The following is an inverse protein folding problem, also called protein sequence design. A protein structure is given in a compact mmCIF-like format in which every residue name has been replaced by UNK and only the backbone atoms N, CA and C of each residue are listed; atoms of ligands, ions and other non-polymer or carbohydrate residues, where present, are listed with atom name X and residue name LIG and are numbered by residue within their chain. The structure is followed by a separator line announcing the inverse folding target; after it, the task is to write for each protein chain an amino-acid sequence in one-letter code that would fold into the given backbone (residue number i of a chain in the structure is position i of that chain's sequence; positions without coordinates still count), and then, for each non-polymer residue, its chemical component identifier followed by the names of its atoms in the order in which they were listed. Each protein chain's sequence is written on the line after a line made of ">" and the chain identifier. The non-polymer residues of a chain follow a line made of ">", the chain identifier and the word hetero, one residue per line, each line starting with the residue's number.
data_IF_499307782624
#
_entry.id   IF_499307782624
#
_cell.length_a   1.000
_cell.length_b   1.000
_cell.length_c   1.000
_cell.angle_alpha   90.00
_cell.angle_beta   90.00
_cell.angle_gamma   90.00
#
_symmetry.space_group_name_H-M   'P 1'
#
loop_
_entity.id
_entity.type
_entity.pdbx_description
1 polymer ?
#
# COMPACT_ATOMS: atom_id res chain seq x y z
N UNK A 1 13.61 -9.75 10.11
CA UNK A 1 12.36 -8.19 9.81
C UNK A 1 11.92 -7.53 10.26
N UNK A 2 12.69 -6.52 10.42
CA UNK A 2 12.31 -5.31 10.85
C UNK A 2 12.10 -4.03 10.34
N UNK A 3 11.49 -4.41 8.78
CA UNK A 3 11.05 -3.17 8.11
C UNK A 3 9.60 -2.55 8.21
N UNK A 4 8.78 -2.65 8.82
CA UNK A 4 7.76 -2.02 9.57
C UNK A 4 8.33 -1.64 10.69
N UNK A 5 8.10 -0.11 11.14
CA UNK A 5 7.97 0.45 12.04
C UNK A 5 7.04 1.31 12.48
N UNK A 6 6.01 0.62 13.44
CA UNK A 6 5.01 1.05 14.10
C UNK A 6 4.72 1.94 15.12
N UNK A 7 4.31 2.92 15.18
CA UNK A 7 4.18 3.96 16.31
C UNK A 7 2.79 4.10 16.47
N UNK A 8 1.83 4.69 18.06
CA UNK A 8 0.74 5.13 18.01
C UNK A 8 1.02 6.43 17.26
N UNK A 9 -0.08 7.18 16.67
CA UNK A 9 -0.69 8.34 16.38
C UNK A 9 -0.48 9.10 17.50
N UNK A 10 0.37 9.79 17.64
CA UNK A 10 0.40 11.23 18.79
C UNK A 10 -0.47 12.29 18.98
N UNK A 11 -1.17 12.51 17.96
CA UNK A 11 -2.82 13.03 17.69
C UNK A 11 -3.72 12.65 18.59
N UNK A 12 -3.85 10.97 18.50
CA UNK A 12 -4.82 10.20 18.90
C UNK A 12 -5.68 10.81 20.31
N UNK A 13 -7.11 10.87 20.07
CA UNK A 13 -7.67 11.76 21.14
C UNK A 13 -8.59 10.74 21.90
N UNK A 14 -8.23 11.40 23.36
CA UNK A 14 -8.50 10.26 24.75
C UNK A 14 -9.61 10.32 24.29
N UNK A 15 -10.78 8.73 24.34
CA UNK A 15 -12.01 8.11 24.05
C UNK A 15 -12.01 8.14 22.64
N UNK A 16 -11.23 8.11 21.61
CA UNK A 16 -11.32 7.39 20.06
C UNK A 16 -11.87 5.77 20.61
N UNK A 17 -12.54 5.17 19.94
CA UNK A 17 -12.85 4.20 19.63
C UNK A 17 -12.23 3.44 18.69
N UNK A 18 -10.98 3.92 18.17
CA UNK A 18 -10.35 3.22 17.10
C UNK A 18 -8.36 3.55 18.03
N UNK A 19 -7.67 2.80 17.53
CA UNK A 19 -6.58 2.63 17.70
C UNK A 19 -6.04 3.27 16.29
N UNK A 20 -5.43 4.36 16.12
CA UNK A 20 -4.58 5.17 15.20
C UNK A 20 -3.02 4.89 15.08
N UNK A 21 -2.08 4.15 14.11
CA UNK A 21 -1.52 4.15 13.71
C UNK A 21 -0.82 4.79 12.67
N UNK A 22 1.02 4.65 13.34
CA UNK A 22 1.58 5.87 12.09
C UNK A 22 2.71 4.50 11.75
N UNK A 23 2.92 3.89 10.08
CA UNK A 23 3.24 3.36 9.67
C UNK A 23 4.57 3.35 8.90
N UNK A 24 5.26 2.90 8.97
CA UNK A 24 6.94 3.78 8.33
C UNK A 24 7.70 2.58 7.80
N UNK A 25 8.02 2.60 6.54
CA UNK A 25 8.71 1.33 6.12
C UNK A 25 9.84 1.85 5.51
N UNK A 26 11.12 0.60 6.50
CA UNK A 26 12.16 1.04 7.09
C UNK A 26 12.70 -0.24 6.18
N UNK A 27 12.69 -0.28 5.05
CA UNK A 27 13.47 -1.36 4.01
C UNK A 27 14.86 -0.51 3.30
N UNK A 28 16.06 -1.53 4.02
CA UNK A 28 16.91 -0.49 2.87
C UNK A 28 16.99 -0.83 1.28
N UNK A 29 16.38 -1.57 1.04
CA UNK A 29 16.23 -2.16 -0.14
C UNK A 29 15.40 -1.23 -1.14
N UNK A 30 14.02 -0.60 -0.52
CA UNK A 30 13.24 0.04 -1.55
C UNK A 30 13.56 1.26 -0.94
N UNK A 31 12.80 2.53 -1.91
CA UNK A 31 13.20 3.56 -1.72
C UNK A 31 12.47 4.57 -0.71
N UNK A 32 12.62 5.11 0.27
CA UNK A 32 11.96 5.92 1.34
C UNK A 32 10.59 6.42 0.90
N UNK A 33 9.42 6.21 1.37
CA UNK A 33 7.86 6.55 1.45
C UNK A 33 7.76 7.22 2.32
N UNK A 34 6.76 8.41 1.97
CA UNK A 34 5.76 8.89 3.35
C UNK A 34 4.90 8.03 4.16
N UNK A 35 5.00 8.08 5.54
CA UNK A 35 4.44 7.07 6.56
C UNK A 35 2.28 7.04 6.06
N UNK A 36 2.09 6.02 6.86
CA UNK A 36 0.70 5.35 6.05
C UNK A 36 0.08 5.55 7.24
N UNK A 37 -0.72 6.37 7.68
CA UNK A 37 -1.70 6.51 9.37
C UNK A 37 -2.95 4.81 9.11
N UNK A 38 -2.92 4.08 9.80
CA UNK A 38 -3.84 3.18 9.91
C UNK A 38 -4.90 3.23 10.81
N UNK A 39 -6.28 2.90 10.55
CA UNK A 39 -7.24 3.22 11.40
C UNK A 39 -7.52 1.72 11.95
N UNK A 40 -6.98 1.01 13.59
CA UNK A 40 -7.80 -0.27 13.58
C UNK A 40 -8.93 -0.05 14.74
N UNK A 41 -10.56 -0.51 14.09
CA UNK A 41 -11.44 -0.16 14.98
C UNK A 41 -11.50 -1.07 16.06
N UNK A 42 -12.32 -0.56 17.00
CA UNK A 42 -12.49 -1.47 18.48
C UNK A 42 -12.85 -2.65 18.15
N UNK A 43 -13.62 -3.25 16.83
CA UNK A 43 -14.76 -4.50 16.59
C UNK A 43 -13.54 -5.03 15.80
N UNK A 44 -12.37 -4.56 15.47
CA UNK A 44 -11.13 -5.96 15.34
C UNK A 44 -11.16 -7.01 15.80
N UNK A 45 -10.92 -8.13 14.97
CA UNK A 45 -10.96 -8.13 13.43
C UNK A 45 -12.81 -8.51 13.11
N UNK A 46 -13.72 -8.32 13.01
CA UNK A 46 -14.68 -8.35 12.75
C UNK A 46 -15.09 -7.25 11.59
N UNK A 47 -14.52 -6.13 11.63
CA UNK A 47 -14.24 -4.63 10.72
C UNK A 47 -12.73 -4.80 10.50
N UNK A 48 -12.43 -4.63 9.11
CA UNK A 48 -10.66 -4.99 8.96
C UNK A 48 -10.32 -3.59 9.27
N UNK A 49 -8.77 -3.05 9.21
CA UNK A 49 -8.10 -1.96 9.38
C UNK A 49 -8.26 -1.25 8.38
N UNK A 50 -8.12 0.41 8.81
CA UNK A 50 -8.18 0.91 7.28
C UNK A 50 -6.91 1.57 7.03
N UNK A 51 -6.53 1.76 5.91
CA UNK A 51 -5.17 3.02 5.36
C UNK A 51 -5.59 4.43 4.83
N UNK A 52 -5.35 5.12 5.36
CA UNK A 52 -4.86 6.71 5.16
C UNK A 52 -3.54 7.02 4.34
N UNK A 53 -3.61 7.38 3.07
CA UNK A 53 -2.48 8.22 2.64
C UNK A 53 -2.76 9.40 2.47
N UNK A 54 -1.63 9.95 3.09
CA UNK A 54 -1.67 11.63 2.70
C UNK A 54 -1.69 12.02 1.10
N UNK A 55 -2.81 13.05 0.70
CA UNK A 55 -3.33 12.71 -0.91
C UNK A 55 -1.81 13.62 -1.21
N UNK A 56 -1.62 14.40 -0.72
CA UNK A 56 -0.62 15.64 -1.12
C UNK A 56 0.78 15.08 -1.04
N UNK A 57 1.21 14.57 -0.21
CA UNK A 57 2.50 13.55 -0.04
C UNK A 57 2.60 12.72 -1.19
N UNK A 58 1.59 11.28 -1.29
CA UNK A 58 1.59 10.71 -2.71
C UNK A 58 1.30 10.99 -3.83
N UNK A 59 0.65 11.94 -4.16
CA UNK A 59 0.31 12.84 -5.67
C UNK A 59 1.70 13.72 -5.75
N UNK A 60 2.79 13.86 -4.98
CA UNK A 60 4.27 14.83 -5.20
C UNK A 60 4.87 14.34 -6.31
N UNK A 61 4.78 12.29 -6.72
CA UNK A 61 6.10 12.30 -7.84
C UNK A 61 5.32 11.09 -8.40
N UNK A 62 5.44 10.79 -9.50
CA UNK A 62 4.40 9.66 -10.44
C UNK A 62 5.16 8.64 -9.81
N UNK A 63 6.24 8.10 -9.18
CA UNK A 63 6.46 7.16 -8.54
C UNK A 63 5.17 7.09 -7.14
N UNK A 64 5.29 7.91 -6.31
CA UNK A 64 4.22 7.67 -5.11
C UNK A 64 2.89 7.79 -5.65
N UNK A 65 2.27 8.76 -6.70
CA UNK A 65 1.40 8.44 -7.69
C UNK A 65 0.74 6.53 -7.91
N UNK A 66 1.85 6.29 -8.43
CA UNK A 66 1.83 4.80 -9.02
C UNK A 66 1.91 3.94 -7.81
N UNK A 67 2.28 4.12 -6.27
CA UNK A 67 2.40 3.20 -5.08
C UNK A 67 1.04 3.64 -4.67
N UNK A 68 0.70 4.56 -4.57
CA UNK A 68 -1.13 4.61 -4.47
C UNK A 68 -2.41 4.08 -4.96
N UNK A 69 -1.68 4.12 -6.31
CA UNK A 69 -2.80 3.50 -7.31
C UNK A 69 -2.73 1.94 -7.18
N UNK A 70 -1.23 1.44 -7.20
CA UNK A 70 -1.01 -0.27 -6.41
C UNK A 70 -2.16 -0.49 -5.51
N UNK A 71 -1.62 0.32 -4.29
CA UNK A 71 -2.41 0.80 -3.25
C UNK A 71 -3.72 0.18 -3.11
N UNK A 72 -4.41 1.16 -3.46
CA UNK A 72 -6.14 0.66 -3.50
C UNK A 72 -6.27 -0.06 -4.35
N UNK A 73 -5.87 -0.45 -5.61
CA UNK A 73 -5.99 -1.66 -6.05
C UNK A 73 -5.93 -3.20 -5.49
N UNK A 74 -5.24 -3.18 -4.69
CA UNK A 74 -4.90 -4.30 -4.43
C UNK A 74 -5.71 -4.43 -2.41
N UNK A 75 -5.72 -3.34 -1.82
CA UNK A 75 -6.67 -3.05 -0.86
C UNK A 75 -8.44 -3.71 -1.27
N UNK A 76 -8.77 -3.32 -2.20
CA UNK A 76 -10.08 -3.80 -2.89
C UNK A 76 -10.18 -4.87 -3.33
N UNK A 77 -8.96 -5.93 -3.48
CA UNK A 77 -9.01 -6.83 -3.98
C UNK A 77 -8.75 -8.35 -2.68
N UNK A 78 -8.13 -7.24 -0.90
CA UNK A 78 -8.45 -8.23 -0.01
C UNK A 78 -9.50 -8.75 0.43
N UNK A 79 -9.78 -9.83 1.36
CA UNK A 79 -10.97 -10.27 1.45
C UNK A 79 -11.02 -9.35 2.98
N UNK A 80 -12.81 -9.48 2.93
CA UNK A 80 -13.72 -8.56 3.68
C UNK A 80 -12.94 -8.69 4.88
N UNK A 81 -12.04 -9.23 5.73
CA UNK A 81 -11.54 -9.25 6.48
C UNK A 81 -10.02 -9.12 6.66
N UNK A 82 -8.94 -8.38 6.98
CA UNK A 82 -7.92 -9.00 7.02
C UNK A 82 -6.69 -8.05 7.82
N UNK A 83 -5.83 -8.43 8.39
CA UNK A 83 -5.27 -7.89 9.55
C UNK A 83 -4.26 -6.94 9.17
N UNK A 84 -3.50 -5.99 10.23
CA UNK A 84 -2.46 -4.87 9.70
C UNK A 84 -1.71 -5.95 9.51
N UNK A 85 -1.03 -6.68 9.32
CA UNK A 85 0.07 -7.15 8.87
C UNK A 85 0.36 -7.35 7.32
N UNK A 86 -1.43 -7.93 7.41
CA UNK A 86 -1.21 -8.34 5.38
C UNK A 86 -1.47 -6.72 4.86
N UNK A 87 -2.28 -5.60 5.38
CA UNK A 87 -2.42 -4.37 4.91
C UNK A 87 -0.65 -3.32 4.64
N UNK A 88 -0.36 -4.15 5.55
CA UNK A 88 1.36 -3.29 5.54
C UNK A 88 1.88 -3.96 4.23
N UNK A 89 1.98 -5.48 4.56
CA UNK A 89 2.41 -6.44 3.55
C UNK A 89 2.03 -6.37 1.76
N UNK A 90 0.81 -5.33 2.30
CA UNK A 90 0.43 -4.78 0.54
C UNK A 90 0.75 -3.67 0.26
N UNK A 91 0.91 -2.68 1.24
CA UNK A 91 1.50 -1.45 0.86
C UNK A 91 3.01 -1.61 0.94
N UNK A 92 3.53 -2.10 1.28
CA UNK A 92 5.07 -3.30 0.79
C UNK A 92 5.31 -3.13 -0.87
N UNK A 93 4.32 -4.07 -1.09
CA UNK A 93 4.13 -4.55 -2.38
C UNK A 93 4.02 -3.84 -3.64
N UNK A 94 2.70 -2.66 -2.70
CA UNK A 94 2.86 -1.60 -3.55
C UNK A 94 3.95 -1.41 -4.07
N UNK A 95 4.78 -0.30 -2.97
CA UNK A 95 6.40 0.25 -2.88
C UNK A 95 7.18 -0.37 -4.11
N UNK A 96 7.07 -2.26 -3.99
CA UNK A 96 7.73 -3.17 -4.60
C UNK A 96 7.75 -2.72 -6.29
N UNK A 97 6.30 -3.05 -6.55
CA UNK A 97 5.69 -2.68 -7.47
C UNK A 97 5.76 -1.25 -8.40
N UNK A 98 5.97 -0.38 -7.85
CA UNK A 98 6.08 1.05 -8.35
C UNK A 98 7.50 1.25 -8.85
N UNK A 99 8.78 0.29 -7.98
CA UNK A 99 10.35 0.50 -7.91
C UNK A 99 10.39 -0.14 -9.09
N UNK A 100 9.73 -1.14 -9.71
CA UNK A 100 9.48 -2.18 -11.10
C UNK A 100 9.80 -1.62 -12.14
N UNK A 101 10.55 -1.93 -13.13
CA UNK A 101 10.40 -1.30 -14.73
C UNK A 101 9.34 -1.62 -15.23
N UNK A 102 8.42 -0.59 -15.54
CA UNK A 102 7.47 -0.86 -16.18
C UNK A 102 6.97 -1.77 -17.82
N UNK A 103 7.35 -3.04 -17.44
CA UNK A 103 7.45 -3.45 -18.98
C UNK A 103 6.26 -2.95 -19.61
N UNK A 104 5.91 -2.37 -20.59
CA UNK A 104 5.15 -1.74 -21.58
C UNK A 104 4.88 -3.16 -22.23
N UNK A 105 3.82 -3.58 -22.13
CA UNK A 105 3.14 -4.73 -22.94
C UNK A 105 3.84 -4.70 -24.80
N UNK A 106 4.79 -5.07 -24.67
CA UNK A 106 5.55 -5.50 -25.83
C UNK A 106 4.44 -5.55 -27.11
N UNK A 107 3.92 -5.17 -28.18
CA UNK A 107 2.38 -5.64 -28.83
C UNK A 107 3.62 -6.95 -29.20
N UNK A 108 3.27 -7.95 -29.52
CA UNK A 108 3.42 -9.72 -29.33
C UNK A 108 2.30 -9.18 -30.88
N UNK A 109 3.22 -8.95 -32.47
CA UNK A 109 2.86 -8.76 -33.34
C UNK A 109 3.24 -10.51 -33.69
N UNK A 110 2.54 -11.28 -33.03
CA UNK A 110 2.12 -12.77 -34.14
C UNK A 110 1.16 -12.80 -35.29
N UNK A 111 2.23 -12.25 -36.12
CA UNK A 111 1.97 -12.78 -37.56
C UNK A 111 2.46 -13.93 -37.54
N UNK A 112 1.04 -14.53 -38.20
CA UNK A 112 0.62 -15.75 -38.43
C UNK A 112 -0.44 -15.45 -39.44
N UNK A 113 0.09 -15.94 -41.15
CA UNK A 113 -0.32 -15.41 -42.50
C UNK A 113 0.42 -15.29 -43.37
N UNK A 114 0.59 -15.79 -44.42
CA UNK A 114 0.09 -16.73 -45.40
C UNK A 114 0.91 -18.30 -46.23
N UNK A 115 1.20 -18.87 -45.78
CA UNK A 115 1.65 -19.81 -47.15
C UNK A 115 0.30 -20.12 -48.09
N UNK A 116 0.68 -19.68 -49.32
CA UNK A 116 0.36 -19.90 -50.67
C UNK A 116 1.99 -20.49 -51.62
#
# INVERSE_FOLDING_TARGET
>A
DQRFKVSLDPTQQAGSRCVQLLCVLDDRHLPCVPPVSLSVPEDYPRSPPRCHLAPHEYSATKFLSAVQAALESRVRKLPGRFSVSQLLDTWEMSVRQACAPTHSPTPSSSSLLMGL
#
